data_IF_929806678076
#
_entry.id   IF_929806678076
#
_cell.length_a   1.000
_cell.length_b   1.000
_cell.length_c   1.000
_cell.angle_alpha   90.00
_cell.angle_beta   90.00
_cell.angle_gamma   90.00
#
_symmetry.space_group_name_H-M   'P 1'
#
loop_
_entity.id
_entity.type
_entity.pdbx_description
1 polymer ?
#
# COMPACT_ATOMS: atom_id res chain seq x y z
N UNK A 1 20.70 -14.17 4.02
CA UNK A 1 20.37 -13.64 2.70
C UNK A 1 20.14 -11.88 2.84
N UNK A 2 21.12 -11.08 2.17
CA UNK A 2 21.20 -10.02 2.38
C UNK A 2 19.38 -9.40 2.26
N UNK A 3 19.51 -8.70 2.99
CA UNK A 3 17.45 -7.79 2.35
C UNK A 3 17.63 -6.38 3.26
N UNK A 4 16.27 -5.28 3.07
CA UNK A 4 15.90 -4.63 3.68
C UNK A 4 15.12 -4.58 4.92
N UNK A 5 14.40 -5.46 5.06
CA UNK A 5 13.62 -5.43 6.49
C UNK A 5 14.42 -4.76 7.64
N UNK A 6 14.08 -3.33 7.51
CA UNK A 6 14.38 -2.59 9.16
C UNK A 6 14.14 -3.69 10.00
N UNK A 7 15.00 -2.44 11.11
CA UNK A 7 14.50 -3.42 12.59
C UNK A 7 13.54 -2.25 13.16
N UNK A 8 12.10 -2.64 13.78
CA UNK A 8 11.41 -2.36 14.03
C UNK A 8 11.58 -1.58 16.03
N UNK A 9 11.22 -0.58 16.34
CA UNK A 9 11.10 -0.77 17.86
C UNK A 9 10.00 -1.85 18.47
N UNK A 10 10.34 -2.72 19.51
CA UNK A 10 9.64 -3.18 20.25
C UNK A 10 8.14 -2.89 20.49
N UNK A 11 7.96 -1.45 20.63
CA UNK A 11 6.61 -1.38 21.17
C UNK A 11 5.08 -1.25 19.43
N UNK A 12 6.09 -1.09 18.76
CA UNK A 12 5.70 -1.37 16.90
C UNK A 12 5.59 -2.62 16.66
N UNK A 13 6.33 -3.68 17.25
CA UNK A 13 6.20 -5.18 16.87
C UNK A 13 4.70 -5.44 17.84
N UNK A 14 4.62 -5.16 19.11
CA UNK A 14 3.65 -5.35 19.82
C UNK A 14 2.27 -4.88 19.37
N UNK A 15 2.15 -4.40 18.37
CA UNK A 15 1.14 -3.64 17.82
C UNK A 15 0.49 -4.38 16.96
N UNK A 16 1.43 -5.18 16.05
CA UNK A 16 1.04 -5.99 15.11
C UNK A 16 0.30 -7.29 15.04
N UNK A 17 -0.30 -7.75 14.38
CA UNK A 17 -1.35 -9.25 14.42
C UNK A 17 -0.32 -10.22 14.41
N UNK A 18 -0.69 -11.46 14.84
CA UNK A 18 -0.05 -12.90 14.96
C UNK A 18 0.90 -12.66 13.37
N UNK A 19 -0.07 -12.79 12.60
CA UNK A 19 0.72 -13.53 10.76
C UNK A 19 1.62 -11.86 10.77
N UNK A 20 1.69 -10.35 10.90
CA UNK A 20 2.19 -9.63 10.38
C UNK A 20 4.01 -9.54 11.57
N UNK A 21 3.73 -9.50 12.27
CA UNK A 21 4.68 -10.20 13.53
C UNK A 21 5.45 -11.09 13.10
N UNK A 22 5.02 -12.70 12.56
CA UNK A 22 4.88 -13.89 12.14
C UNK A 22 6.35 -13.28 10.72
N UNK A 23 5.59 -12.88 10.05
CA UNK A 23 6.42 -12.71 8.86
C UNK A 23 7.28 -11.76 9.28
N UNK A 24 7.48 -10.55 9.92
CA UNK A 24 8.25 -10.03 10.49
C UNK A 24 9.65 -10.75 10.73
N UNK A 25 9.26 -10.99 11.78
CA UNK A 25 10.57 -12.46 12.41
C UNK A 25 11.03 -13.04 11.69
N UNK A 26 10.58 -13.94 10.50
CA UNK A 26 10.90 -15.07 9.71
C UNK A 26 11.77 -13.90 8.97
N UNK A 27 11.42 -12.75 7.88
CA UNK A 27 12.07 -12.00 7.19
C UNK A 27 13.65 -11.49 8.17
N UNK A 28 13.46 -11.08 8.71
CA UNK A 28 14.96 -10.93 10.03
C UNK A 28 15.72 -12.35 10.49
N UNK A 29 14.99 -13.28 10.72
CA UNK A 29 15.65 -14.47 10.89
C UNK A 29 16.83 -14.73 9.46
N UNK A 30 15.45 -14.74 8.31
CA UNK A 30 16.45 -14.73 7.12
C UNK A 30 17.43 -14.07 6.61
N UNK A 31 17.43 -12.99 7.11
CA UNK A 31 18.60 -11.49 7.03
C UNK A 31 19.82 -12.24 7.74
N UNK A 32 19.61 -12.27 9.02
CA UNK A 32 20.54 -11.95 10.08
C UNK A 32 20.79 -13.63 9.91
N UNK A 33 20.53 -14.48 9.60
CA UNK A 33 21.08 -16.06 9.33
C UNK A 33 20.79 -17.09 10.31
N UNK A 34 19.66 -16.26 10.95
CA UNK A 34 19.41 -17.22 12.45
C UNK A 34 18.41 -17.16 12.81
N UNK A 35 17.72 -18.27 13.55
CA UNK A 35 16.24 -18.73 13.74
C UNK A 35 15.99 -18.42 14.92
N UNK A 36 15.27 -17.61 15.61
CA UNK A 36 14.77 -18.21 17.12
C UNK A 36 14.33 -19.38 17.40
N UNK A 37 14.11 -20.48 18.00
CA UNK A 37 12.97 -21.76 18.35
C UNK A 37 11.45 -21.06 18.68
N UNK A 38 11.26 -20.51 18.67
CA UNK A 38 9.93 -20.03 19.59
C UNK A 38 9.51 -18.84 18.27
N UNK A 39 10.26 -18.86 17.38
CA UNK A 39 10.04 -18.42 15.87
C UNK A 39 9.62 -19.49 15.26
N UNK A 40 10.80 -20.58 14.59
CA UNK A 40 10.73 -21.90 14.16
C UNK A 40 9.17 -22.78 14.57
N UNK A 41 8.67 -22.55 15.76
CA UNK A 41 8.17 -23.71 15.59
C UNK A 41 6.71 -22.86 15.98
N UNK A 42 6.34 -21.43 15.36
CA UNK A 42 5.34 -20.86 15.16
C UNK A 42 4.30 -21.13 14.17
N UNK A 43 3.41 -22.07 14.20
CA UNK A 43 2.55 -22.66 13.24
C UNK A 43 1.93 -21.09 12.30
N UNK A 44 2.04 -21.38 11.08
CA UNK A 44 1.69 -20.50 9.96
C UNK A 44 0.14 -20.70 9.34
N UNK A 45 -1.02 -19.84 9.43
CA UNK A 45 -2.20 -19.76 9.45
C UNK A 45 -2.37 -20.12 7.89
N UNK A 46 -3.39 -20.85 7.50
CA UNK A 46 -4.19 -21.42 6.38
C UNK A 46 -3.82 -20.85 5.09
N UNK A 47 -3.44 -21.13 3.84
CA UNK A 47 -3.16 -20.29 2.48
C UNK A 47 -4.90 -19.54 2.43
N UNK A 48 -4.70 -18.08 1.77
CA UNK A 48 -5.96 -17.88 1.08
C UNK A 48 -5.37 -16.84 0.10
N UNK A 49 -5.90 -17.12 -0.92
CA UNK A 49 -6.00 -16.42 -2.17
C UNK A 49 -6.02 -14.96 -2.29
N UNK A 50 -6.36 -14.56 -1.07
CA UNK A 50 -6.44 -12.72 -0.98
C UNK A 50 -5.05 -12.39 0.10
N UNK A 51 -4.56 -13.22 0.94
CA UNK A 51 -3.52 -12.65 1.47
C UNK A 51 -2.12 -13.41 1.40
N UNK A 52 -1.41 -12.11 0.88
CA UNK A 52 0.38 -12.36 1.01
C UNK A 52 0.99 -12.73 1.83
N UNK A 53 0.78 -12.16 2.96
CA UNK A 53 1.68 -12.58 4.48
C UNK A 53 1.90 -14.06 4.62
N UNK A 54 0.53 -14.93 4.41
CA UNK A 54 0.80 -16.06 5.09
C UNK A 54 1.49 -16.83 3.48
N UNK A 55 1.77 -16.69 2.60
CA UNK A 55 2.04 -17.31 1.47
C UNK A 55 3.96 -16.62 1.68
N UNK A 56 4.21 -15.34 1.79
CA UNK A 56 5.27 -14.91 1.86
C UNK A 56 6.24 -15.32 3.39
N UNK A 57 5.14 -15.65 4.11
CA UNK A 57 5.80 -16.61 5.91
C UNK A 57 5.95 -17.67 5.23
N UNK A 58 5.54 -18.70 4.51
CA UNK A 58 5.75 -20.42 4.15
C UNK A 58 6.89 -19.69 3.15
N UNK A 59 7.29 -18.97 2.31
CA UNK A 59 8.50 -19.18 1.67
C UNK A 59 9.62 -19.31 2.46
N UNK A 60 9.28 -18.20 3.12
CA UNK A 60 10.67 -18.04 4.19
C UNK A 60 10.84 -18.95 4.70
N UNK A 61 10.21 -19.66 5.33
CA UNK A 61 10.00 -21.07 6.37
C UNK A 61 10.37 -22.36 5.27
N UNK A 62 9.95 -22.48 3.90
CA UNK A 62 10.77 -23.32 3.28
C UNK A 62 12.14 -22.94 3.04
N UNK A 63 12.34 -21.45 2.41
CA UNK A 63 13.92 -21.62 2.54
C UNK A 63 14.79 -21.77 3.24
N UNK A 64 14.35 -21.45 4.71
CA UNK A 64 15.24 -21.77 5.67
C UNK A 64 15.63 -23.13 6.35
N UNK A 65 14.48 -24.33 6.01
CA UNK A 65 14.07 -25.50 5.94
C UNK A 65 14.97 -26.28 4.42
N UNK A 66 15.44 -25.44 3.67
CA UNK A 66 16.21 -26.46 2.38
C UNK A 66 17.26 -26.13 2.53
N UNK A 67 17.97 -27.30 2.76
CA UNK A 67 19.79 -27.40 2.61
C UNK A 67 20.30 -26.89 1.58
N UNK A 68 19.65 -27.07 0.59
CA UNK A 68 20.78 -26.34 -0.89
C UNK A 68 19.16 -25.65 -2.05
N UNK A 69 18.49 -24.34 -1.54
CA UNK A 69 17.36 -23.68 -1.82
C UNK A 69 17.75 -23.53 -3.51
N UNK A 70 16.83 -23.76 -4.42
CA UNK A 70 16.76 -23.59 -5.66
C UNK A 70 17.06 -22.20 -6.10
N UNK A 71 17.58 -21.77 -7.78
CA UNK A 71 17.44 -19.97 -8.04
C UNK A 71 16.36 -19.80 -7.77
N UNK A 72 15.07 -20.12 -8.37
CA UNK A 72 13.69 -19.69 -8.07
C UNK A 72 13.58 -19.46 -6.77
N UNK A 73 13.78 -20.40 -5.69
CA UNK A 73 13.14 -20.55 -4.39
C UNK A 73 13.56 -19.42 -3.70
N UNK A 74 15.45 -19.08 -3.77
CA UNK A 74 16.15 -17.65 -3.76
C UNK A 74 15.71 -16.70 -4.11
N UNK A 75 14.99 -16.62 -5.36
CA UNK A 75 14.89 -15.52 -6.26
C UNK A 75 13.24 -14.97 -6.32
N UNK A 76 12.41 -15.66 -5.34
CA UNK A 76 11.41 -15.18 -4.51
C UNK A 76 11.83 -14.51 -2.80
N UNK A 77 12.55 -15.31 -2.64
CA UNK A 77 13.01 -14.74 -1.11
C UNK A 77 13.55 -13.62 -0.95
N UNK A 78 14.77 -13.22 -2.25
CA UNK A 78 14.81 -11.89 -2.86
C UNK A 78 14.13 -11.04 -2.94
N UNK A 79 12.93 -11.05 -3.79
CA UNK A 79 11.79 -10.06 -3.94
C UNK A 79 11.11 -10.06 -2.19
N UNK A 80 10.95 -11.00 -2.00
CA UNK A 80 10.26 -10.71 -0.50
C UNK A 80 11.14 -10.04 0.78
N UNK A 81 12.48 -10.10 0.55
CA UNK A 81 13.34 -9.53 1.72
C UNK A 81 13.36 -8.18 0.91
N UNK A 82 13.61 -7.71 -0.20
CA UNK A 82 13.83 -6.57 -0.89
C UNK A 82 12.99 -5.66 -1.18
N UNK A 83 11.53 -6.14 -1.57
CA UNK A 83 10.71 -5.17 -2.10
C UNK A 83 9.45 -5.52 -1.48
N UNK A 84 8.55 -6.57 -1.14
CA UNK A 84 7.60 -6.66 -0.30
C UNK A 84 7.31 -6.56 0.72
N UNK A 85 8.53 -7.12 1.76
CA UNK A 85 7.81 -6.96 3.45
C UNK A 85 8.96 -5.72 3.63
N UNK A 86 9.53 -4.96 3.06
CA UNK A 86 10.27 -4.07 3.33
C UNK A 86 8.91 -2.62 2.87
N UNK A 87 7.98 -2.90 1.69
CA UNK A 87 7.45 -1.70 1.16
C UNK A 87 5.76 -2.17 2.54
N UNK A 88 5.73 -3.49 2.59
CA UNK A 88 4.44 -3.29 3.71
C UNK A 88 4.90 -3.19 5.30
N UNK A 89 5.75 -2.66 5.58
CA UNK A 89 5.98 -2.38 7.01
C UNK A 89 6.54 -0.84 6.79
N UNK A 90 7.01 -0.29 5.60
CA UNK A 90 7.11 0.87 5.41
C UNK A 90 5.93 1.62 5.20
N UNK A 91 4.81 1.39 4.28
CA UNK A 91 3.14 1.19 4.36
C UNK A 91 2.56 1.33 5.68
N UNK A 92 2.76 0.63 6.78
CA UNK A 92 2.41 0.49 8.07
C UNK A 92 2.42 1.69 8.46
N UNK A 93 4.01 2.17 8.75
CA UNK A 93 4.31 2.94 9.50
C UNK A 93 4.01 4.22 8.73
N UNK A 94 4.22 4.98 7.82
CA UNK A 94 3.64 6.10 6.83
C UNK A 94 2.16 5.45 6.21
N UNK A 95 1.41 5.19 7.18
CA UNK A 95 -0.17 5.24 7.18
C UNK A 95 -0.80 6.58 6.76
N UNK A 96 -0.29 7.38 6.60
CA UNK A 96 -1.32 8.89 6.60
C UNK A 96 -1.15 9.17 5.10
N UNK A 97 -1.94 9.71 4.42
CA UNK A 97 -2.50 9.97 3.12
C UNK A 97 -1.78 10.58 2.82
N UNK A 98 -0.85 11.84 3.19
CA UNK A 98 0.44 12.44 2.69
C UNK A 98 1.34 11.86 2.63
N UNK A 99 1.84 10.48 3.25
CA UNK A 99 2.88 9.90 3.04
C UNK A 99 2.53 8.55 1.73
N UNK A 100 1.62 8.51 1.38
CA UNK A 100 0.69 7.61 -0.21
C UNK A 100 1.18 7.78 -1.14
N UNK A 101 1.64 8.64 -1.18
CA UNK A 101 2.84 8.83 -3.00
C UNK A 101 4.36 8.77 -2.63
N UNK A 102 3.96 9.20 -1.30
CA UNK A 102 6.17 8.96 -0.98
C UNK A 102 6.28 7.31 -0.67
N UNK A 103 5.39 6.66 -0.06
CA UNK A 103 5.25 5.07 -0.16
C UNK A 103 5.64 4.57 -1.42
N UNK A 104 4.45 5.37 -2.60
CA UNK A 104 4.51 4.80 -4.22
C UNK A 104 5.70 4.90 -4.62
N UNK A 105 6.61 6.06 -3.97
CA UNK A 105 8.45 6.05 -4.38
C UNK A 105 8.95 5.10 -4.34
N UNK A 106 8.68 5.15 -2.71
CA UNK A 106 9.83 4.48 -1.82
C UNK A 106 9.77 2.53 -2.76
N UNK A 107 8.82 2.37 -3.28
CA UNK A 107 8.36 0.98 -3.87
C UNK A 107 8.98 0.95 -5.17
N UNK A 108 9.01 2.35 -5.79
CA UNK A 108 9.05 2.14 -7.20
C UNK A 108 11.45 2.05 -7.23
N UNK A 109 11.77 3.10 -5.68
CA UNK A 109 13.38 2.72 -5.86
C UNK A 109 13.91 1.44 -5.14
N UNK A 110 12.70 0.84 -4.39
CA UNK A 110 13.02 -0.93 -4.31
C UNK A 110 13.45 -1.36 -5.58
N UNK A 111 11.91 -1.30 -6.06
CA UNK A 111 12.18 -2.39 -7.02
C UNK A 111 13.41 -1.46 -8.29
N UNK A 112 13.76 -0.65 -8.62
CA UNK A 112 14.73 -0.29 -9.37
C UNK A 112 16.03 -1.73 -9.01
N UNK A 113 16.25 -1.83 -7.54
CA UNK A 113 17.45 -2.94 -6.94
C UNK A 113 16.95 -3.97 -6.90
N UNK A 114 16.08 -4.69 -8.11
CA UNK A 114 15.90 -5.99 -8.42
C UNK A 114 16.28 -6.32 -9.49
N UNK A 115 16.48 -7.66 -9.77
CA UNK A 115 17.24 -7.87 -11.23
C UNK A 115 16.08 -7.48 -12.50
N UNK A 116 16.33 -7.20 -12.97
CA UNK A 116 15.39 -6.97 -14.31
C UNK A 116 14.33 -7.34 -15.24
N UNK A 117 14.91 -9.39 -14.48
CA UNK A 117 13.27 -9.97 -14.77
C UNK A 117 12.20 -10.12 -14.23
N UNK A 118 12.57 -9.33 -12.68
CA UNK A 118 11.91 -9.51 -11.55
C UNK A 118 11.39 -7.82 -12.02
N UNK A 119 11.99 -7.10 -12.34
CA UNK A 119 11.68 -5.33 -12.77
C UNK A 119 10.10 -5.98 -13.72
N UNK A 120 10.74 -6.56 -14.56
CA UNK A 120 9.34 -7.15 -15.52
C UNK A 120 7.79 -7.36 -15.58
N UNK A 121 7.93 -8.08 -13.94
CA UNK A 121 7.07 -8.86 -13.74
C UNK A 121 6.12 -7.87 -12.48
N UNK A 122 6.87 -7.28 -11.74
CA UNK A 122 6.32 -6.13 -10.78
C UNK A 122 5.91 -5.08 -11.64
N UNK A 123 6.35 -4.22 -12.59
CA UNK A 123 6.01 -2.61 -13.12
C UNK A 123 4.81 -2.69 -13.31
N UNK A 124 4.34 -4.16 -14.03
CA UNK A 124 2.32 -3.63 -14.35
C UNK A 124 1.78 -3.75 -13.48
N UNK A 125 2.28 -4.83 -12.39
CA UNK A 125 0.98 -4.56 -10.94
C UNK A 125 1.06 -3.33 -10.36
N UNK A 126 2.40 -2.18 -10.25
CA UNK A 126 2.28 -0.95 -9.41
C UNK A 126 1.58 -0.56 -10.57
N UNK A 127 1.82 -0.01 -11.99
CA UNK A 127 0.90 0.80 -12.91
C UNK A 127 -0.47 0.12 -13.08
N UNK A 128 -0.99 -0.28 -12.81
CA UNK A 128 -2.24 -1.10 -12.53
C UNK A 128 -2.79 -0.76 -10.72
N UNK A 129 -2.07 -0.06 -10.03
CA UNK A 129 -2.29 0.30 -8.77
C UNK A 129 -1.51 1.83 -8.57
N UNK A 130 -1.44 2.74 -9.61
CA UNK A 130 -1.19 3.81 -9.19
C UNK A 130 -1.93 4.71 -9.13
N UNK A 131 -2.87 4.54 -8.31
CA UNK A 131 -3.71 5.88 -7.23
C UNK A 131 -3.31 6.67 -6.65
N UNK A 132 -1.99 6.31 -6.02
CA UNK A 132 -1.06 6.91 -5.36
C UNK A 132 0.12 7.93 -5.78
N UNK A 133 0.17 7.64 -7.21
CA UNK A 133 0.47 9.00 -8.39
C UNK A 133 -0.32 10.27 -9.26
N UNK A 134 -1.48 9.77 -8.47
CA UNK A 134 -2.48 10.61 -9.22
C UNK A 134 -2.30 12.28 -9.01
N UNK A 135 -2.67 12.94 -9.93
CA UNK A 135 -2.07 14.45 -9.18
C UNK A 135 -2.16 15.06 -7.92
N UNK A 136 -3.95 14.57 -7.34
CA UNK A 136 -4.23 15.31 -6.38
C UNK A 136 -3.57 14.14 -4.89
N UNK A 137 -3.42 13.23 -5.23
CA UNK A 137 -2.36 12.51 -4.10
C UNK A 137 -1.21 13.01 -3.98
N UNK A 138 -0.58 13.42 -5.22
CA UNK A 138 0.83 13.56 -5.42
C UNK A 138 0.90 15.27 -4.51
N UNK A 139 0.20 16.17 -4.55
CA UNK A 139 0.02 17.63 -4.22
C UNK A 139 -0.83 17.22 -2.11
N UNK A 140 -1.13 16.28 -2.14
CA UNK A 140 -1.51 16.30 -0.62
C UNK A 140 -0.20 15.90 0.02
N UNK A 141 0.57 14.86 -0.81
CA UNK A 141 2.10 14.71 -0.02
C UNK A 141 3.22 16.04 -0.15
N UNK A 142 2.56 16.75 -1.24
CA UNK A 142 3.75 18.10 -1.34
C UNK A 142 3.10 18.81 -0.47
N UNK A 143 2.04 19.33 -0.12
CA UNK A 143 1.79 20.47 0.82
C UNK A 143 2.04 20.15 2.48
N UNK A 144 2.32 19.20 3.02
CA UNK A 144 2.67 18.43 3.68
C UNK A 144 4.25 17.69 4.02
N UNK A 145 4.62 18.08 2.89
CA UNK A 145 6.89 18.20 2.94
C UNK A 145 7.16 19.16 3.64
N UNK A 146 8.52 18.90 4.19
CA UNK A 146 8.88 19.70 4.82
C UNK A 146 9.90 20.64 4.14
N UNK A 147 10.14 19.96 2.75
CA UNK A 147 10.68 21.10 1.59
C UNK A 147 9.88 22.03 1.77
N UNK A 148 10.45 23.41 1.64
CA UNK A 148 9.69 24.71 0.93
C UNK A 148 9.32 25.21 -0.08
N UNK A 149 10.34 24.37 -1.42
CA UNK A 149 10.10 24.20 -3.17
C UNK A 149 9.48 23.32 -3.31
N UNK A 150 8.89 22.32 -2.83
CA UNK A 150 7.80 21.20 -3.38
C UNK A 150 6.92 22.00 -2.25
N UNK A 151 6.67 22.45 -1.24
CA UNK A 151 5.19 23.00 -1.08
C UNK A 151 5.09 24.37 -2.48
N UNK A 152 6.10 25.27 -2.40
CA UNK A 152 5.72 26.33 -3.66
C UNK A 152 5.04 25.87 -4.89
N UNK A 153 5.90 24.40 -5.41
CA UNK A 153 5.13 24.39 -6.47
C UNK A 153 4.00 23.40 -6.38
N UNK A 154 3.53 22.74 -5.12
CA UNK A 154 2.44 22.34 -4.68
C UNK A 154 1.57 23.66 -5.20
N UNK A 155 1.31 24.49 -4.62
CA UNK A 155 0.41 25.91 -4.03
C UNK A 155 0.88 26.49 -6.04
N UNK A 156 1.50 26.40 -6.85
CA UNK A 156 1.50 26.91 -7.99
C UNK A 156 0.32 25.75 -8.77
N UNK A 157 0.46 24.58 -8.66
CA UNK A 157 -0.46 23.76 -9.25
C UNK A 157 -1.58 23.47 -9.10
N UNK A 158 -1.79 23.74 -7.45
CA UNK A 158 -3.16 23.77 -6.65
C UNK A 158 -3.96 25.12 -7.37
N UNK A 159 -3.11 26.65 -7.46
CA UNK A 159 -3.92 28.14 -7.55
C UNK A 159 -4.24 27.94 -9.38
N UNK A 160 -3.26 26.86 -10.53
CA UNK A 160 -3.65 26.66 -11.25
C UNK A 160 -5.04 26.11 -11.57
N UNK A 161 -5.07 24.98 -10.88
CA UNK A 161 -6.42 23.71 -11.03
C UNK A 161 -7.69 24.75 -10.85
N UNK A 162 -7.60 25.71 -9.98
CA UNK A 162 -8.56 26.68 -9.53
C UNK A 162 -9.06 27.51 -10.14
N UNK A 163 -8.37 28.02 -11.19
CA UNK A 163 -8.67 29.03 -12.12
C UNK A 163 -9.49 28.52 -13.51
N UNK A 164 -8.81 26.73 -13.30
CA UNK A 164 -10.28 26.30 -14.71
C UNK A 164 -11.10 25.72 -14.14
N UNK A 165 -12.33 25.98 -15.25
CA UNK A 165 -13.55 26.22 -14.81
C UNK A 165 -13.41 24.31 -15.48
N UNK A 166 -13.91 23.49 -14.49
CA UNK A 166 -14.10 22.08 -14.95
C UNK A 166 -16.07 22.20 -15.45
N UNK A 167 -16.11 21.22 -16.40
CA UNK A 167 -17.27 21.33 -17.19
C UNK A 167 -17.86 19.89 -16.67
N UNK A 168 -18.66 19.24 -15.79
CA UNK A 168 -19.01 17.97 -15.81
C UNK A 168 -18.05 17.25 -14.61
N UNK A 169 -18.26 15.81 -14.46
CA UNK A 169 -18.01 14.86 -13.24
C UNK A 169 -16.08 14.78 -13.75
N UNK A 170 -14.98 15.39 -13.13
CA UNK A 170 -13.48 14.61 -12.69
C UNK A 170 -13.73 12.90 -13.17
N UNK A 171 -12.99 13.15 -14.24
CA UNK A 171 -12.52 11.50 -14.58
C UNK A 171 -11.27 11.39 -13.97
N UNK A 172 -11.75 10.19 -13.17
CA UNK A 172 -10.52 9.56 -12.60
C UNK A 172 -9.50 8.46 -12.93
N UNK A 173 -8.48 9.32 -13.97
CA UNK A 173 -7.58 8.04 -14.83
C UNK A 173 -6.46 7.84 -13.82
N UNK A 174 -5.63 6.65 -14.31
CA UNK A 174 -4.69 6.33 -13.34
C UNK A 174 -3.55 7.24 -14.35
N UNK A 175 -2.51 7.75 -13.83
CA UNK A 175 -1.25 8.50 -14.74
C UNK A 175 -0.76 6.98 -15.26
N UNK A 176 0.19 7.59 -15.82
CA UNK A 176 1.24 6.73 -16.49
C UNK A 176 2.92 6.90 -15.06
N UNK A 177 3.32 5.66 -14.49
CA UNK A 177 4.31 5.87 -13.61
C UNK A 177 5.62 6.26 -14.04
N UNK A 178 6.50 7.60 -13.72
CA UNK A 178 7.65 7.21 -14.02
C UNK A 178 8.67 6.56 -13.02
N UNK A 179 8.89 5.16 -13.37
CA UNK A 179 9.68 4.14 -12.97
C UNK A 179 11.48 4.69 -12.57
N UNK A 180 11.34 5.27 -13.46
CA UNK A 180 12.71 6.54 -13.52
C UNK A 180 13.25 7.51 -12.63
N UNK A 181 12.07 8.05 -12.00
CA UNK A 181 11.92 9.51 -10.90
C UNK A 181 12.71 9.33 -10.15
N UNK A 182 13.31 10.22 -9.33
CA UNK A 182 14.35 10.42 -8.43
C UNK A 182 14.18 11.18 -7.21
N UNK A 183 12.95 11.66 -7.04
CA UNK A 183 11.76 12.36 -6.47
C UNK A 183 10.69 11.88 -6.61
N UNK A 184 9.51 11.95 -5.26
CA UNK A 184 8.05 11.49 -5.43
C UNK A 184 7.16 12.50 -6.24
N UNK A 185 7.82 13.83 -6.66
CA UNK A 185 7.00 14.68 -7.52
C UNK A 185 7.05 14.18 -9.00
N UNK A 186 8.39 13.56 -9.31
CA UNK A 186 8.33 13.21 -10.33
C UNK A 186 8.03 12.14 -11.16
N UNK A 187 7.20 11.25 -10.50
CA UNK A 187 6.45 9.97 -10.29
C UNK A 187 5.15 10.10 -11.86
N UNK A 188 5.00 11.37 -11.96
CA UNK A 188 3.95 11.45 -13.02
C UNK A 188 4.92 12.65 -14.00
N UNK A 189 4.58 13.00 -15.41
CA UNK A 189 4.61 13.81 -16.11
C UNK A 189 3.10 14.86 -16.04
N UNK A 190 3.85 16.19 -15.11
CA UNK A 190 2.40 17.14 -14.78
C UNK A 190 2.21 17.99 -16.03
N UNK A 191 2.88 17.77 -17.67
CA UNK A 191 2.35 18.67 -18.31
C UNK A 191 1.44 17.46 -18.96
N UNK A 192 1.59 16.34 -19.01
CA UNK A 192 0.37 15.28 -19.52
C UNK A 192 -0.88 15.24 -18.58
N UNK A 193 -1.04 15.34 -17.33
CA UNK A 193 -1.95 14.78 -16.40
C UNK A 193 -2.57 16.14 -16.19
N UNK A 194 -3.93 15.76 -16.09
CA UNK A 194 -5.20 16.69 -15.64
C UNK A 194 -5.08 17.11 -14.16
N UNK A 195 -4.63 18.23 -13.63
CA UNK A 195 -4.03 18.60 -12.77
C UNK A 195 -5.36 18.99 -12.64
N UNK A 196 -6.23 18.53 -10.93
CA UNK A 196 -7.72 19.03 -10.50
C UNK A 196 -7.36 19.63 -8.79
N UNK A 197 -8.11 20.85 -8.60
CA UNK A 197 -8.11 20.71 -7.02
C UNK A 197 -8.55 20.11 -6.21
N UNK A 198 -7.44 19.63 -5.54
CA UNK A 198 -7.62 18.26 -4.67
C UNK A 198 -9.00 18.45 -3.07
N UNK A 199 -9.77 17.89 -3.22
CA UNK A 199 -10.97 17.76 -2.25
C UNK A 199 -10.79 18.03 -0.98
N UNK A 200 -9.41 17.52 -0.39
CA UNK A 200 -9.06 17.61 0.95
C UNK A 200 -8.13 19.12 1.09
N UNK A 201 -8.50 20.11 -0.07
CA UNK A 201 -7.28 21.26 -0.21
C UNK A 201 -8.25 22.16 -0.31
N UNK A 202 -9.74 22.03 -0.72
CA UNK A 202 -10.50 22.97 -1.88
C UNK A 202 -11.39 24.39 -0.56
N UNK A 203 -11.18 23.71 0.67
CA UNK A 203 -11.46 24.91 1.41
C UNK A 203 -10.49 25.72 2.18
N UNK A 204 -9.05 25.53 1.71
CA UNK A 204 -8.20 26.43 1.74
C UNK A 204 -8.70 27.63 1.17
N UNK A 205 -8.48 29.00 1.83
CA UNK A 205 -8.31 30.30 0.62
C UNK A 205 -7.10 30.45 -0.01
N UNK A 206 -7.50 31.35 -0.67
CA UNK A 206 -5.52 32.09 -1.65
C UNK A 206 -4.51 32.59 -0.39
N UNK A 207 -5.09 33.17 0.65
CA UNK A 207 -4.41 33.36 1.74
C UNK A 207 -3.54 32.38 2.25
N UNK A 208 -4.44 31.15 3.04
CA UNK A 208 -3.74 30.00 3.71
C UNK A 208 -3.33 29.36 2.61
N UNK A 209 -4.01 29.33 1.31
CA UNK A 209 -2.66 28.05 0.53
C UNK A 209 -1.49 28.84 0.24
N UNK A 210 -0.91 30.26 -0.01
CA UNK A 210 0.64 30.76 0.32
C UNK A 210 1.10 30.65 1.59
N UNK A 211 0.27 30.42 2.56
CA UNK A 211 0.90 30.42 3.61
C UNK A 211 1.36 28.96 4.01
N UNK A 212 0.95 27.86 3.24
CA UNK A 212 1.44 26.81 3.74
C UNK A 212 3.21 26.67 3.05
N UNK A 213 3.45 27.68 1.99
CA UNK A 213 4.95 27.67 1.59
C UNK A 213 5.78 27.96 2.57
N UNK A 214 4.97 28.53 4.06
CA UNK A 214 6.15 29.01 4.88
C UNK A 214 6.29 27.74 6.23
N UNK A 215 4.77 27.11 5.96
CA UNK A 215 4.10 26.34 7.02
C UNK A 215 3.96 24.91 6.19
N UNK A 216 4.56 23.43 6.63
CA UNK A 216 3.69 22.29 6.33
C UNK A 216 1.83 22.00 6.46
N UNK A 217 1.15 21.92 5.84
CA UNK A 217 -0.11 21.72 5.85
C UNK A 217 -0.58 20.63 6.24
N UNK A 218 -1.54 20.42 7.14
CA UNK A 218 -1.92 19.53 7.84
C UNK A 218 -3.24 18.64 7.68
N UNK A 219 -3.66 17.87 6.88
CA UNK A 219 -4.64 17.21 6.26
C UNK A 219 -5.14 16.45 7.67
N UNK A 220 -6.35 15.79 7.92
CA UNK A 220 -6.51 14.92 8.78
C UNK A 220 -6.02 13.75 8.48
N UNK A 221 -5.38 12.31 9.22
CA UNK A 221 -4.47 11.27 8.79
C UNK A 221 -5.46 10.11 8.29
N UNK A 222 -6.17 10.36 7.40
CA UNK A 222 -6.49 9.37 6.57
C UNK A 222 -6.01 8.18 6.17
N UNK A 223 -6.01 7.39 6.79
CA UNK A 223 -5.07 6.06 6.28
C UNK A 223 -5.20 5.61 4.61
N UNK A 224 -3.77 5.21 4.59
CA UNK A 224 -3.43 4.68 2.92
C UNK A 224 -3.77 3.68 2.36
N UNK A 225 -4.15 2.71 3.47
CA UNK A 225 -5.02 1.32 3.12
C UNK A 225 -5.94 1.72 4.95
N UNK A 226 -7.10 1.27 4.65
CA UNK A 226 -8.35 0.45 5.69
C UNK A 226 -8.64 -0.72 5.79
N UNK A 227 -9.18 -1.22 7.36
CA UNK A 227 -9.52 -2.51 7.14
C UNK A 227 -10.75 -2.79 6.42
N UNK A 228 -11.46 -1.91 5.72
CA UNK A 228 -12.65 -1.80 4.88
C UNK A 228 -12.32 -2.63 3.48
N UNK A 229 -11.09 -1.57 2.97
CA UNK A 229 -10.52 -1.93 1.88
C UNK A 229 -9.68 -3.65 1.80
N UNK A 230 -9.29 -4.16 2.91
CA UNK A 230 -8.90 -5.78 3.24
C UNK A 230 -9.92 -6.77 3.47
N UNK A 231 -11.05 -5.88 4.17
CA UNK A 231 -12.57 -6.74 3.79
C UNK A 231 -13.70 -7.35 2.69
N UNK A 232 -13.13 -6.14 1.89
CA UNK A 232 -13.36 -5.98 0.37
C UNK A 232 -12.84 -6.99 -0.19
N UNK A 233 -11.16 -6.65 -0.32
CA UNK A 233 -10.75 -7.39 -0.89
C UNK A 233 -10.51 -8.78 -1.14
N UNK A 234 -11.10 -9.34 0.17
CA UNK A 234 -11.07 -11.00 0.22
C UNK A 234 -12.89 -11.07 -0.29
N UNK A 235 -13.72 -10.45 0.09
CA UNK A 235 -14.90 -10.44 -0.60
C UNK A 235 -15.29 -10.71 -1.92
N UNK A 236 -14.16 -9.70 -2.38
CA UNK A 236 -14.38 -10.12 -4.55
C UNK A 236 -13.37 -11.39 -4.61
N UNK A 237 -12.11 -11.39 -4.10
CA UNK A 237 -11.35 -13.09 -4.55
C UNK A 237 -12.55 -13.96 -4.33
N UNK A 238 -13.27 -14.11 -2.99
CA UNK A 238 -14.38 -15.33 -2.64
C UNK A 238 -15.58 -15.38 -4.01
N UNK A 239 -15.69 -13.72 -4.22
CA UNK A 239 -16.59 -13.51 -5.40
C UNK A 239 -16.12 -14.57 -6.15
N UNK A 240 -14.71 -14.05 -7.15
CA UNK A 240 -14.17 -14.27 -8.29
C UNK A 240 -13.95 -15.73 -8.05
N UNK A 241 -13.85 -16.43 -7.35
CA UNK A 241 -13.68 -18.28 -7.80
C UNK A 241 -15.05 -18.19 -7.25
N UNK A 242 -16.12 -17.71 -7.09
CA UNK A 242 -17.30 -18.82 -7.16
C UNK A 242 -18.02 -18.77 -8.71
N UNK A 243 -18.00 -17.18 -9.33
CA UNK A 243 -18.44 -16.98 -10.51
C UNK A 243 -17.79 -16.46 -11.68
N UNK A 244 -17.92 -16.38 -12.84
CA UNK A 244 -17.59 -15.75 -14.12
C UNK A 244 -18.01 -14.72 -14.53
N UNK A 245 -17.68 -13.33 -14.81
CA UNK A 245 -18.29 -12.33 -15.44
C UNK A 245 -18.08 -11.50 -14.01
N UNK A 246 -18.18 -9.77 -14.63
CA UNK A 246 -18.74 -9.11 -13.94
C UNK A 246 -20.24 -8.82 -13.22
N UNK A 247 -21.20 -8.98 -14.32
CA UNK A 247 -22.82 -9.19 -13.50
C UNK A 247 -22.65 -9.87 -12.26
N UNK A 248 -22.03 -11.14 -12.50
CA UNK A 248 -22.45 -12.26 -11.62
C UNK A 248 -21.89 -12.24 -10.39
N UNK A 249 -20.68 -11.74 -10.74
CA UNK A 249 -19.50 -10.99 -9.18
C UNK A 249 -20.30 -10.16 -8.33
N UNK A 250 -20.80 -9.11 -9.53
CA UNK A 250 -21.34 -8.04 -8.60
C UNK A 250 -22.73 -8.70 -7.61
N UNK A 251 -23.41 -9.18 -8.03
CA UNK A 251 -25.05 -9.65 -7.76
C UNK A 251 -24.50 -10.52 -6.35
N UNK A 252 -23.36 -11.34 -6.67
CA UNK A 252 -22.72 -12.81 -5.61
C UNK A 252 -22.58 -11.22 -4.28
N UNK A 253 -21.69 -10.45 -4.74
CA UNK A 253 -20.91 -9.28 -3.60
C UNK A 253 -21.91 -8.80 -3.04
N UNK A 254 -23.04 -8.14 -3.81
CA UNK A 254 -24.40 -7.22 -3.24
C UNK A 254 -25.24 -8.65 -2.45
N UNK A 255 -25.55 -9.11 -3.17
CA UNK A 255 -26.20 -9.89 -2.21
C UNK A 255 -25.82 -10.62 -0.87
N UNK A 256 -24.30 -11.06 -0.92
CA UNK A 256 -23.63 -11.07 0.66
C UNK A 256 -23.60 -10.13 1.90
N UNK A 257 -23.12 -8.59 0.64
CA UNK A 257 -23.42 -7.31 1.65
C UNK A 257 -24.72 -7.35 2.66
N UNK A 258 -25.67 -7.25 1.18
CA UNK A 258 -26.93 -7.26 2.07
C UNK A 258 -27.36 -8.14 2.92
N UNK A 259 -26.91 -9.37 2.83
CA UNK A 259 -27.12 -10.62 3.93
C UNK A 259 -26.49 -10.22 5.53
N UNK A 260 -25.54 -9.88 5.05
CA UNK A 260 -24.02 -9.60 6.13
C UNK A 260 -25.33 -8.63 7.58
N UNK A 261 -26.49 -7.32 6.48
CA UNK A 261 -26.29 -6.17 7.14
C UNK A 261 -27.73 -6.79 8.06
N UNK A 262 -28.39 -7.40 7.52
CA UNK A 262 -29.23 -8.42 8.13
C UNK A 262 -28.93 -9.11 9.54
N UNK A 263 -27.48 -10.15 9.27
CA UNK A 263 -27.42 -10.20 10.87
C UNK A 263 -27.27 -9.56 12.28
N UNK A 264 -27.85 -9.76 13.39
CA UNK A 264 -26.82 -8.89 13.96
C UNK A 264 -25.99 -8.42 14.36
N UNK A 265 -24.65 -7.40 14.36
CA UNK A 265 -24.22 -7.28 14.76
C UNK A 265 -23.59 -7.63 16.15
N UNK A 266 -22.36 -8.59 16.00
CA UNK A 266 -22.12 -9.25 17.06
C UNK A 266 -20.83 -8.40 17.50
N UNK A 267 -20.21 -7.79 18.78
CA UNK A 267 -19.80 -7.23 19.26
C UNK A 267 -18.02 -7.83 19.78
N UNK A 268 -18.69 -9.14 20.34
CA UNK A 268 -17.56 -10.21 20.94
C UNK A 268 -18.12 -11.08 20.66
N UNK A 269 -16.66 -12.15 20.55
CA UNK A 269 -16.99 -13.57 20.47
C UNK A 269 -18.27 -14.66 21.14
N UNK A 270 -18.61 -13.70 22.37
CA UNK A 270 -19.48 -14.44 23.44
C UNK A 270 -20.73 -13.96 23.00
N UNK A 271 -21.10 -12.61 22.06
CA UNK A 271 -22.49 -12.18 21.78
C UNK A 271 -22.86 -13.25 20.65
N UNK A 272 -22.34 -14.33 19.75
CA UNK A 272 -22.51 -15.41 19.32
C UNK A 272 -22.97 -16.66 20.03
N UNK A 273 -24.34 -16.12 20.26
CA UNK A 273 -24.86 -17.93 20.82
C UNK A 273 -24.77 -18.86 19.88
N UNK A 274 -24.50 -19.61 19.99
CA UNK A 274 -24.58 -21.19 19.17
C UNK A 274 -26.66 -21.54 19.10
N UNK A 275 -27.10 -21.57 17.88
CA UNK A 275 -28.57 -21.90 18.03
C UNK A 275 -27.72 -23.91 17.95
#
# INVERSE_FOLDING_TARGET
MAGLVEEMPEETVKQLSADQELLYRLARAVQCGSVPDAVARRKIGELNHARWLTLGSRILRLYMSTAVPSSELKQLVNFLLLHYIPMWFTIRLNSGCTLGSKNLYRSVELLRRLPKKIQKIVRPVIQRNAYWAHPEQLLLAMVADEDDKTRQDAIHHIAGARQRQMVGVRPFKLPEINFEATHFTELIDWEKELVTEPPLLSELSGEELEAVAATPHSVPPYPVHTQAVERVVRTVTEASSKVLGEKARHGLITARLRHRRMLPAFTTKRDAVPV
#
